data_IF_781770354845
#
_entry.id   IF_781770354845
#
_cell.length_a   1.000
_cell.length_b   1.000
_cell.length_c   1.000
_cell.angle_alpha   90.00
_cell.angle_beta   90.00
_cell.angle_gamma   90.00
#
_symmetry.space_group_name_H-M   'P 1'
#
loop_
_entity.id
_entity.type
_entity.pdbx_description
1 polymer ?
2 polymer ?
3 polymer ?
4 water ?
#
loop_
_entity_poly.entity_id
_entity_poly.type
_entity_poly.pdbx_seq_one_letter_code
_entity_poly.pdbx_strand_id
2 'polydeoxyribonucleotide' '(DC)(DT)(DA)(DT)(DA)(DT)(DT)(DA)(DC)(DG)(DC)(DA)(DA)(DA)(DC)(DC)(DG)(DT)(DA)(DA)(DC)(DG)(DA)(DT)(DG)' ?
3 'polydeoxyribonucleotide' '(DC)(DA)(DT)(DC)(DG)(DT)(DT)(DA)(DC)(DG)(DG)(DT)(DT)(DT)(DG)(DC)(DG)(DT)(DA)(DA)(DT)(DA)(DT)(DA)(DG)' ?
#
# COMPACT_ATOMS: atom_id res chain seq x y z
N UNK A 1 7.19 1.87 -1.02
CA UNK A 1 6.47 0.59 -0.82
C UNK A 1 5.31 0.47 -1.76
N UNK A 2 5.13 -0.74 -2.28
CA UNK A 2 3.92 -1.08 -3.04
C UNK A 2 3.15 -2.20 -2.38
N UNK A 3 1.82 -2.17 -2.52
CA UNK A 3 1.02 -3.29 -1.99
C UNK A 3 1.49 -4.60 -2.55
N UNK A 4 1.85 -4.59 -3.82
CA UNK A 4 2.33 -5.77 -4.52
C UNK A 4 3.60 -6.32 -3.89
N UNK A 5 4.45 -5.46 -3.38
CA UNK A 5 5.66 -5.98 -2.83
C UNK A 5 5.33 -6.72 -1.55
N UNK A 6 4.40 -6.16 -0.76
CA UNK A 6 4.04 -6.76 0.51
C UNK A 6 3.50 -8.18 0.33
N UNK A 7 2.58 -8.36 -0.64
CA UNK A 7 1.94 -9.66 -0.89
C UNK A 7 2.95 -10.66 -1.33
N UNK A 8 3.83 -10.22 -2.22
CA UNK A 8 4.88 -11.08 -2.77
C UNK A 8 5.86 -11.51 -1.70
N UNK A 9 6.25 -10.57 -0.84
CA UNK A 9 7.21 -10.86 0.25
C UNK A 9 6.60 -11.79 1.30
N UNK A 10 5.33 -11.60 1.63
CA UNK A 10 4.62 -12.51 2.51
C UNK A 10 4.63 -13.94 1.96
N UNK A 11 4.28 -14.09 0.68
CA UNK A 11 4.29 -15.39 0.06
C UNK A 11 5.67 -16.01 0.11
N UNK A 12 6.71 -15.23 -0.13
CA UNK A 12 8.07 -15.78 -0.20
C UNK A 12 8.49 -16.25 1.17
N UNK A 13 8.23 -15.44 2.19
CA UNK A 13 8.44 -15.85 3.61
C UNK A 13 7.73 -17.17 3.97
N UNK A 14 6.46 -17.29 3.62
CA UNK A 14 5.71 -18.51 3.88
C UNK A 14 6.23 -19.70 3.02
N UNK A 15 6.53 -19.47 1.75
CA UNK A 15 7.02 -20.55 0.88
C UNK A 15 8.41 -21.11 1.25
N UNK A 16 9.34 -20.22 1.62
CA UNK A 16 10.76 -20.58 1.83
C UNK A 16 11.68 -20.56 0.60
N UNK A 17 11.09 -20.48 -0.61
CA UNK A 17 11.83 -20.32 -1.85
C UNK A 17 10.98 -19.50 -2.85
N UNK A 18 11.64 -18.79 -3.76
CA UNK A 18 10.93 -17.85 -4.62
C UNK A 18 10.12 -18.52 -5.72
N UNK A 19 10.54 -19.70 -6.18
CA UNK A 19 9.80 -20.40 -7.25
C UNK A 19 8.42 -20.80 -6.77
N UNK A 20 8.38 -21.46 -5.61
CA UNK A 20 7.13 -21.88 -5.02
C UNK A 20 6.19 -20.71 -4.81
N UNK A 21 6.76 -19.60 -4.38
CA UNK A 21 5.99 -18.38 -4.12
C UNK A 21 5.30 -17.91 -5.41
N UNK A 22 6.08 -17.82 -6.49
CA UNK A 22 5.55 -17.47 -7.79
C UNK A 22 4.39 -18.33 -8.23
N UNK A 23 4.52 -19.64 -8.04
CA UNK A 23 3.45 -20.56 -8.46
C UNK A 23 2.17 -20.29 -7.69
N UNK A 24 2.29 -20.02 -6.40
CA UNK A 24 1.16 -19.62 -5.56
C UNK A 24 0.51 -18.29 -5.96
N UNK A 25 1.27 -17.37 -6.54
CA UNK A 25 0.72 -16.08 -6.96
C UNK A 25 0.30 -16.07 -8.44
N UNK A 26 0.58 -17.15 -9.16
CA UNK A 26 0.25 -17.23 -10.59
C UNK A 26 1.04 -16.20 -11.38
N UNK A 27 2.32 -16.04 -11.03
CA UNK A 27 3.26 -15.31 -11.89
C UNK A 27 4.52 -16.11 -12.09
N UNK A 28 5.37 -15.64 -13.00
CA UNK A 28 6.66 -16.23 -13.27
C UNK A 28 7.68 -15.78 -12.22
N UNK A 29 8.78 -16.53 -12.11
CA UNK A 29 9.80 -16.30 -11.07
C UNK A 29 10.46 -14.92 -11.06
N UNK A 30 10.78 -14.37 -12.23
CA UNK A 30 11.53 -13.08 -12.25
C UNK A 30 10.83 -11.88 -11.61
N UNK A 31 9.51 -11.72 -11.81
CA UNK A 31 8.86 -10.68 -11.01
C UNK A 31 9.09 -10.79 -9.50
N UNK A 32 9.30 -12.00 -8.99
CA UNK A 32 9.49 -12.20 -7.57
C UNK A 32 10.84 -11.68 -7.20
N UNK A 33 11.87 -12.07 -7.94
CA UNK A 33 13.20 -11.65 -7.53
C UNK A 33 13.34 -10.14 -7.68
N UNK A 34 12.69 -9.54 -8.68
CA UNK A 34 12.88 -8.10 -8.95
C UNK A 34 12.14 -7.28 -7.93
N UNK A 35 10.92 -7.68 -7.62
CA UNK A 35 10.11 -6.97 -6.63
C UNK A 35 10.68 -7.00 -5.22
N UNK A 36 11.29 -8.10 -4.83
CA UNK A 36 12.07 -8.15 -3.59
C UNK A 36 13.25 -7.21 -3.62
N UNK A 37 13.89 -7.06 -4.77
CA UNK A 37 15.01 -6.14 -4.83
C UNK A 37 14.54 -4.72 -4.62
N UNK A 38 13.41 -4.36 -5.22
CA UNK A 38 12.89 -3.02 -5.11
C UNK A 38 12.50 -2.73 -3.66
N UNK A 39 11.87 -3.70 -2.99
CA UNK A 39 11.51 -3.60 -1.59
C UNK A 39 12.72 -3.37 -0.66
N UNK A 40 13.73 -4.20 -0.83
CA UNK A 40 14.91 -4.08 0.01
C UNK A 40 15.56 -2.73 -0.23
N UNK A 41 15.62 -2.33 -1.50
CA UNK A 41 16.09 -1.02 -1.90
C UNK A 41 15.28 0.08 -1.20
N UNK A 42 13.98 0.06 -1.39
CA UNK A 42 13.08 1.08 -0.84
C UNK A 42 13.18 1.22 0.68
N UNK A 43 13.43 0.13 1.38
CA UNK A 43 13.49 0.11 2.84
C UNK A 43 14.88 0.38 3.39
N UNK A 44 15.91 0.21 2.56
CA UNK A 44 17.31 0.31 3.01
C UNK A 44 17.78 -0.86 3.86
N UNK A 45 17.35 -2.07 3.52
CA UNK A 45 17.61 -3.20 4.41
C UNK A 45 17.52 -4.52 3.67
N UNK A 46 18.28 -5.51 4.16
CA UNK A 46 18.20 -6.85 3.62
C UNK A 46 17.16 -7.72 4.35
N UNK A 47 16.10 -8.10 3.62
CA UNK A 47 15.05 -8.92 4.21
C UNK A 47 15.35 -10.40 4.11
N UNK A 48 16.13 -10.79 3.09
CA UNK A 48 16.31 -12.20 2.74
C UNK A 48 17.78 -12.59 2.58
N UNK A 49 18.12 -13.71 3.21
CA UNK A 49 19.36 -14.45 2.95
C UNK A 49 19.10 -15.39 1.76
N UNK A 50 19.75 -15.12 0.63
CA UNK A 50 19.68 -16.01 -0.53
C UNK A 50 20.71 -17.15 -0.51
N UNK A 51 20.25 -18.35 -0.85
CA UNK A 51 21.11 -19.47 -1.25
C UNK A 51 20.55 -20.06 -2.54
N UNK A 52 21.20 -21.10 -3.05
CA UNK A 52 20.65 -21.86 -4.19
C UNK A 52 19.52 -22.79 -3.74
N UNK A 53 19.44 -23.07 -2.45
CA UNK A 53 18.34 -23.87 -1.89
C UNK A 53 17.06 -23.03 -1.91
N UNK A 54 17.08 -21.91 -1.21
CA UNK A 54 15.96 -20.97 -1.21
C UNK A 54 16.26 -19.65 -0.49
N UNK A 55 15.48 -19.33 0.54
CA UNK A 55 15.62 -18.05 1.24
C UNK A 55 15.47 -18.24 2.75
N UNK A 56 16.26 -17.53 3.54
CA UNK A 56 15.96 -17.39 4.98
C UNK A 56 15.74 -15.90 5.24
N UNK A 57 15.01 -15.61 6.30
CA UNK A 57 14.69 -14.24 6.65
C UNK A 57 15.75 -13.70 7.60
N UNK A 58 16.10 -12.42 7.43
CA UNK A 58 16.93 -11.73 8.39
C UNK A 58 16.07 -11.24 9.56
N UNK A 59 16.72 -10.77 10.61
CA UNK A 59 16.01 -10.12 11.70
C UNK A 59 15.10 -9.04 11.13
N UNK A 60 15.64 -8.20 10.26
CA UNK A 60 14.83 -7.15 9.60
C UNK A 60 13.68 -7.72 8.75
N UNK A 61 13.88 -8.91 8.21
CA UNK A 61 12.83 -9.68 7.57
C UNK A 61 11.71 -10.09 8.51
N UNK A 62 12.05 -10.68 9.65
CA UNK A 62 11.02 -11.19 10.57
C UNK A 62 10.23 -10.02 11.12
N UNK A 63 10.91 -8.95 11.48
CA UNK A 63 10.25 -7.68 11.80
C UNK A 63 9.29 -7.24 10.68
N UNK A 64 9.82 -7.02 9.49
CA UNK A 64 8.96 -6.55 8.40
C UNK A 64 7.76 -7.45 8.12
N UNK A 65 7.95 -8.76 8.20
CA UNK A 65 6.91 -9.70 7.85
C UNK A 65 5.69 -9.46 8.70
N UNK A 66 5.90 -9.38 10.00
CA UNK A 66 4.80 -9.14 10.93
C UNK A 66 4.02 -7.89 10.50
N UNK A 67 4.73 -6.82 10.16
CA UNK A 67 4.05 -5.58 9.81
C UNK A 67 3.37 -5.59 8.42
N UNK A 68 3.97 -6.32 7.47
CA UNK A 68 3.35 -6.55 6.18
C UNK A 68 2.01 -7.23 6.28
N UNK A 69 1.93 -8.32 7.03
CA UNK A 69 0.62 -8.92 7.31
C UNK A 69 -0.38 -7.90 7.86
N UNK A 70 0.03 -7.10 8.83
CA UNK A 70 -0.91 -6.10 9.42
C UNK A 70 -1.34 -4.97 8.50
N UNK A 71 -0.51 -4.66 7.51
CA UNK A 71 -0.83 -3.58 6.57
C UNK A 71 -1.87 -4.11 5.59
N UNK A 72 -1.73 -5.39 5.18
CA UNK A 72 -2.70 -6.04 4.32
C UNK A 72 -4.06 -6.27 4.99
N UNK A 73 -4.02 -6.83 6.19
CA UNK A 73 -5.20 -6.89 7.04
C UNK A 73 -5.89 -5.50 7.09
N UNK A 74 -5.15 -4.46 7.41
CA UNK A 74 -5.76 -3.14 7.62
C UNK A 74 -6.31 -2.56 6.30
N UNK A 75 -5.63 -2.81 5.20
CA UNK A 75 -6.12 -2.32 3.94
C UNK A 75 -7.43 -3.01 3.62
N UNK A 76 -7.46 -4.34 3.77
CA UNK A 76 -8.67 -5.13 3.54
C UNK A 76 -9.84 -4.63 4.34
N UNK A 77 -9.64 -4.41 5.64
CA UNK A 77 -10.72 -4.01 6.52
C UNK A 77 -11.16 -2.57 6.28
N UNK A 78 -10.22 -1.72 5.94
CA UNK A 78 -10.55 -0.34 5.64
C UNK A 78 -11.57 -0.26 4.49
N UNK A 79 -11.54 -1.24 3.59
CA UNK A 79 -12.44 -1.28 2.45
C UNK A 79 -13.81 -1.72 2.88
N UNK A 80 -13.86 -2.78 3.69
CA UNK A 80 -15.13 -3.26 4.21
C UNK A 80 -15.85 -2.18 5.00
N UNK A 81 -15.12 -1.49 5.87
CA UNK A 81 -15.70 -0.36 6.59
C UNK A 81 -16.26 0.67 5.64
N UNK A 82 -15.50 1.07 4.62
CA UNK A 82 -16.00 2.18 3.80
C UNK A 82 -17.28 1.70 3.11
N UNK A 83 -17.25 0.53 2.49
CA UNK A 83 -18.48 0.01 1.85
C UNK A 83 -19.68 -0.08 2.79
N UNK A 84 -19.47 -0.65 3.97
CA UNK A 84 -20.48 -0.64 5.01
C UNK A 84 -20.98 0.80 5.26
N UNK A 85 -20.05 1.74 5.46
CA UNK A 85 -20.43 3.13 5.78
C UNK A 85 -21.39 3.76 4.78
N UNK A 86 -21.34 3.30 3.52
CA UNK A 86 -22.24 3.80 2.49
C UNK A 86 -23.70 3.61 2.93
N UNK A 87 -24.01 2.43 3.47
CA UNK A 87 -25.33 2.14 4.06
C UNK A 87 -25.43 2.73 5.47
N UNK B 1 -6.09 -1.12 -4.96
CA UNK B 1 -5.69 -0.11 -3.96
C UNK B 1 -4.20 0.02 -4.05
N UNK B 2 -3.72 1.26 -4.13
CA UNK B 2 -2.29 1.52 -4.17
C UNK B 2 -1.94 2.62 -3.18
N UNK B 3 -0.72 2.58 -2.64
CA UNK B 3 -0.25 3.61 -1.72
C UNK B 3 -0.39 5.01 -2.26
N UNK B 4 -0.13 5.18 -3.55
CA UNK B 4 -0.23 6.48 -4.20
C UNK B 4 -1.65 7.04 -4.16
N UNK B 5 -2.66 6.16 -4.21
CA UNK B 5 -4.05 6.60 -4.15
C UNK B 5 -4.41 7.09 -2.76
N UNK B 6 -3.81 6.44 -1.77
CA UNK B 6 -4.02 6.81 -0.39
C UNK B 6 -3.45 8.19 -0.15
N UNK B 7 -2.23 8.48 -0.59
CA UNK B 7 -1.61 9.81 -0.42
C UNK B 7 -2.43 10.87 -1.13
N UNK B 8 -2.74 10.59 -2.39
CA UNK B 8 -3.54 11.49 -3.23
C UNK B 8 -4.90 11.81 -2.59
N UNK B 9 -5.55 10.78 -2.06
CA UNK B 9 -6.84 10.96 -1.44
C UNK B 9 -6.75 11.88 -0.21
N UNK B 10 -5.93 11.50 0.76
CA UNK B 10 -5.65 12.35 1.92
C UNK B 10 -5.40 13.81 1.52
N UNK B 11 -4.51 14.02 0.56
CA UNK B 11 -4.25 15.36 0.05
C UNK B 11 -5.50 16.04 -0.53
N UNK B 12 -6.32 15.29 -1.25
CA UNK B 12 -7.54 15.85 -1.81
C UNK B 12 -8.51 16.18 -0.71
N UNK B 13 -8.66 15.26 0.24
CA UNK B 13 -9.53 15.49 1.39
C UNK B 13 -9.13 16.76 2.16
N UNK B 14 -7.85 16.89 2.49
CA UNK B 14 -7.36 18.06 3.21
C UNK B 14 -7.54 19.34 2.41
N UNK B 15 -7.31 19.30 1.12
CA UNK B 15 -7.31 20.49 0.32
C UNK B 15 -8.70 21.09 0.05
N UNK B 16 -9.74 20.26 0.05
CA UNK B 16 -11.07 20.71 -0.38
C UNK B 16 -11.31 20.72 -1.89
N UNK B 17 -10.24 20.60 -2.70
CA UNK B 17 -10.39 20.42 -4.15
C UNK B 17 -9.14 19.80 -4.82
N UNK B 18 -9.34 19.21 -5.99
CA UNK B 18 -8.32 18.40 -6.67
C UNK B 18 -7.13 19.21 -7.21
N UNK B 19 -7.36 20.45 -7.56
CA UNK B 19 -6.32 21.26 -8.17
C UNK B 19 -5.27 21.67 -7.15
N UNK B 20 -5.71 21.93 -5.94
CA UNK B 20 -4.80 22.35 -4.90
C UNK B 20 -4.01 21.17 -4.32
N UNK B 21 -4.67 20.03 -4.19
CA UNK B 21 -3.94 18.80 -3.86
C UNK B 21 -2.88 18.47 -4.92
N UNK B 22 -3.26 18.58 -6.19
CA UNK B 22 -2.30 18.33 -7.26
C UNK B 22 -1.02 19.15 -7.10
N UNK B 23 -1.16 20.45 -6.88
CA UNK B 23 -0.03 21.33 -6.68
C UNK B 23 0.81 20.94 -5.50
N UNK B 24 0.17 20.57 -4.41
CA UNK B 24 0.86 20.15 -3.18
C UNK B 24 1.61 18.83 -3.34
N UNK B 25 1.10 17.94 -4.19
CA UNK B 25 1.82 16.71 -4.51
C UNK B 25 2.77 16.89 -5.71
N UNK B 26 2.87 18.11 -6.24
CA UNK B 26 3.76 18.36 -7.38
C UNK B 26 3.46 17.47 -8.59
N UNK B 27 2.19 17.33 -8.95
CA UNK B 27 1.77 16.72 -10.22
C UNK B 27 0.66 17.55 -10.89
N UNK B 28 0.39 17.33 -12.18
CA UNK B 28 -0.75 17.95 -12.85
C UNK B 28 -2.05 17.41 -12.30
N UNK B 29 -3.15 18.09 -12.59
CA UNK B 29 -4.48 17.71 -12.10
C UNK B 29 -5.12 16.41 -12.65
N UNK B 30 -4.81 16.01 -13.88
CA UNK B 30 -5.48 14.79 -14.39
C UNK B 30 -5.14 13.45 -13.71
N UNK B 31 -3.88 13.24 -13.30
CA UNK B 31 -3.66 12.10 -12.43
C UNK B 31 -4.57 12.06 -11.18
N UNK B 32 -4.90 13.21 -10.60
CA UNK B 32 -5.68 13.24 -9.38
C UNK B 32 -7.04 12.70 -9.71
N UNK B 33 -7.73 13.34 -10.66
CA UNK B 33 -9.06 12.84 -11.02
C UNK B 33 -9.03 11.35 -11.39
N UNK B 34 -7.99 10.90 -12.08
CA UNK B 34 -7.98 9.54 -12.63
C UNK B 34 -7.73 8.55 -11.51
N UNK B 35 -6.88 8.92 -10.57
CA UNK B 35 -6.56 8.01 -9.46
C UNK B 35 -7.65 7.96 -8.41
N UNK B 36 -8.41 9.02 -8.26
CA UNK B 36 -9.64 8.94 -7.48
C UNK B 36 -10.70 8.04 -8.17
N UNK B 37 -10.74 8.05 -9.49
CA UNK B 37 -11.66 7.13 -10.18
C UNK B 37 -11.23 5.67 -9.92
N UNK B 38 -9.93 5.40 -10.04
CA UNK B 38 -9.42 4.06 -9.89
C UNK B 38 -9.69 3.57 -8.47
N UNK B 39 -9.45 4.43 -7.49
CA UNK B 39 -9.69 4.11 -6.10
C UNK B 39 -11.14 3.81 -5.81
N UNK B 40 -12.03 4.71 -6.23
CA UNK B 40 -13.47 4.51 -6.08
C UNK B 40 -13.98 3.21 -6.71
N UNK B 41 -13.39 2.81 -7.82
CA UNK B 41 -13.80 1.61 -8.54
C UNK B 41 -13.35 0.38 -7.80
N UNK B 42 -12.10 0.39 -7.39
CA UNK B 42 -11.44 -0.71 -6.65
C UNK B 42 -12.11 -1.01 -5.29
N UNK B 43 -12.55 0.04 -4.57
CA UNK B 43 -13.35 -0.10 -3.34
C UNK B 43 -14.81 -0.41 -3.61
N UNK B 44 -15.29 -0.09 -4.79
CA UNK B 44 -16.71 -0.22 -5.11
C UNK B 44 -17.58 0.76 -4.36
N UNK B 45 -17.02 1.90 -3.99
CA UNK B 45 -17.78 2.91 -3.27
C UNK B 45 -17.44 4.28 -3.85
N UNK B 46 -18.34 5.26 -3.62
CA UNK B 46 -18.13 6.67 -3.93
C UNK B 46 -17.65 7.47 -2.72
N UNK B 47 -16.47 8.08 -2.82
CA UNK B 47 -15.84 8.78 -1.70
C UNK B 47 -16.09 10.28 -1.71
N UNK B 48 -16.32 10.82 -2.90
CA UNK B 48 -16.29 12.27 -3.07
C UNK B 48 -17.47 12.74 -3.90
N UNK B 49 -18.09 13.84 -3.49
CA UNK B 49 -19.00 14.57 -4.35
C UNK B 49 -18.21 15.70 -5.01
N UNK B 50 -18.17 15.66 -6.34
CA UNK B 50 -17.57 16.74 -7.13
C UNK B 50 -18.55 17.85 -7.46
N UNK B 51 -18.12 19.09 -7.30
CA UNK B 51 -18.81 20.23 -7.88
C UNK B 51 -17.80 21.14 -8.56
N UNK B 52 -18.28 22.27 -9.07
CA UNK B 52 -17.43 23.20 -9.79
C UNK B 52 -16.57 24.00 -8.82
N UNK B 53 -16.89 23.91 -7.52
CA UNK B 53 -16.23 24.66 -6.45
C UNK B 53 -15.19 23.81 -5.72
N UNK B 54 -15.17 22.50 -6.00
CA UNK B 54 -14.28 21.58 -5.29
C UNK B 54 -14.94 20.26 -4.94
N UNK B 55 -14.53 19.69 -3.81
CA UNK B 55 -15.03 18.37 -3.39
C UNK B 55 -15.56 18.39 -1.97
N UNK B 56 -16.44 17.43 -1.68
CA UNK B 56 -16.91 17.18 -0.29
C UNK B 56 -16.93 15.64 -0.12
N UNK B 57 -16.55 15.13 1.06
CA UNK B 57 -16.45 13.67 1.28
C UNK B 57 -17.78 13.05 1.65
N UNK B 58 -18.07 11.87 1.10
CA UNK B 58 -19.21 11.06 1.56
C UNK B 58 -18.95 10.40 2.93
N UNK B 59 -19.95 9.70 3.45
CA UNK B 59 -19.75 8.91 4.66
C UNK B 59 -18.63 7.92 4.39
N UNK B 60 -18.79 7.21 3.30
CA UNK B 60 -17.78 6.25 2.85
C UNK B 60 -16.36 6.84 2.82
N UNK B 61 -16.26 8.13 2.50
CA UNK B 61 -14.99 8.80 2.32
C UNK B 61 -14.40 9.28 3.61
N UNK B 62 -15.25 9.69 4.55
CA UNK B 62 -14.80 10.07 5.90
C UNK B 62 -14.23 8.87 6.65
N UNK B 63 -14.91 7.74 6.52
CA UNK B 63 -14.40 6.46 7.00
C UNK B 63 -13.05 6.16 6.40
N UNK B 64 -13.02 6.14 5.07
CA UNK B 64 -11.81 5.72 4.41
C UNK B 64 -10.65 6.64 4.68
N UNK B 65 -10.91 7.92 4.85
CA UNK B 65 -9.86 8.91 5.14
C UNK B 65 -9.10 8.56 6.41
N UNK B 66 -9.83 8.17 7.45
CA UNK B 66 -9.20 7.84 8.72
C UNK B 66 -8.29 6.60 8.55
N UNK B 67 -8.75 5.63 7.78
CA UNK B 67 -8.01 4.36 7.61
C UNK B 67 -6.84 4.49 6.66
N UNK B 68 -7.05 5.32 5.64
CA UNK B 68 -5.97 5.86 4.84
C UNK B 68 -4.84 6.38 5.70
N UNK B 69 -5.14 7.29 6.61
CA UNK B 69 -4.10 7.78 7.53
C UNK B 69 -3.44 6.68 8.37
N UNK B 70 -4.23 5.78 8.91
CA UNK B 70 -3.68 4.63 9.66
C UNK B 70 -2.71 3.81 8.81
N UNK B 71 -3.07 3.55 7.56
CA UNK B 71 -2.29 2.63 6.75
C UNK B 71 -0.94 3.23 6.46
N UNK B 72 -0.92 4.52 6.14
CA UNK B 72 0.31 5.16 5.74
C UNK B 72 1.28 5.30 6.90
N UNK B 73 0.75 5.81 8.00
CA UNK B 73 1.44 5.81 9.27
C UNK B 73 2.03 4.43 9.59
N UNK B 74 1.20 3.39 9.50
CA UNK B 74 1.67 2.06 9.87
C UNK B 74 2.77 1.63 8.92
N UNK B 75 2.65 2.02 7.66
CA UNK B 75 3.65 1.71 6.66
C UNK B 75 4.94 2.44 6.94
N UNK B 76 4.84 3.67 7.44
CA UNK B 76 6.03 4.48 7.76
C UNK B 76 6.80 3.84 8.89
N UNK B 77 6.11 3.67 10.01
CA UNK B 77 6.70 3.03 11.20
C UNK B 77 7.27 1.64 10.91
N UNK B 78 6.62 0.85 10.07
CA UNK B 78 7.15 -0.48 9.74
C UNK B 78 8.50 -0.47 9.04
N UNK B 79 8.74 0.55 8.23
CA UNK B 79 10.09 0.80 7.74
C UNK B 79 11.08 1.03 8.84
N UNK B 80 10.74 1.95 9.73
CA UNK B 80 11.64 2.38 10.82
C UNK B 80 12.03 1.18 11.67
N UNK B 81 11.08 0.31 11.93
CA UNK B 81 11.33 -0.88 12.74
C UNK B 81 12.30 -1.80 12.10
N UNK B 82 12.10 -2.00 10.80
CA UNK B 82 12.83 -3.05 10.11
C UNK B 82 14.29 -2.64 10.03
N UNK B 83 14.54 -1.37 9.77
CA UNK B 83 15.89 -0.79 9.87
C UNK B 83 16.52 -0.87 11.27
N UNK B 84 15.74 -0.50 12.29
CA UNK B 84 16.16 -0.66 13.69
C UNK B 84 16.48 -2.11 14.07
N UNK B 85 15.74 -3.07 13.53
CA UNK B 85 15.98 -4.48 13.87
C UNK B 85 17.23 -5.00 13.21
N UNK B 86 17.63 -4.37 12.10
CA UNK B 86 18.96 -4.56 11.52
C UNK B 86 20.06 -3.80 12.30
N UNK B 87 19.84 -3.54 13.59
CA UNK B 87 20.93 -3.32 14.56
C UNK B 87 20.63 -4.17 15.83
#
# INVERSE_FOLDING_TARGET
>A
MEFRQLKYFIAVAEAGNMAAAAKRLHVSQPPITRQMQALEADLGVVLLERSHRGIELTAAGHAFLEDARRILELAGRSGDRSRAAARENLYFQGAHHHHHH
>B
MEFRQLKYFIAVAEAGNMAAAAKRLHVSQPPITRQMQALEADLGVVLLERSHRGIELTAAGHAFLEDARRILELAGRSGDRSRAAARENLYFQGAHHHHHH
#
